data_IF_011437589479
#
_entry.id   IF_011437589479
#
_cell.length_a   1.000
_cell.length_b   1.000
_cell.length_c   1.000
_cell.angle_alpha   90.00
_cell.angle_beta   90.00
_cell.angle_gamma   90.00
#
_symmetry.space_group_name_H-M   'P 1'
#
loop_
_entity.id
_entity.type
_entity.pdbx_description
1 polymer ?
#
# COMPACT_ATOMS: atom_id res chain seq x y z
N UNK A 1 -2.61 -4.32 16.47
CA UNK A 1 -1.13 -4.40 15.17
C UNK A 1 -1.36 -2.96 14.36
N UNK A 2 -0.62 -1.95 14.32
CA UNK A 2 -0.67 -0.60 13.36
C UNK A 2 -0.25 -1.71 11.94
N UNK A 3 -0.80 -0.78 11.09
CA UNK A 3 -0.76 -0.68 9.55
C UNK A 3 0.32 0.18 9.25
N UNK A 4 1.85 0.14 9.64
CA UNK A 4 3.23 0.27 9.62
C UNK A 4 3.40 0.95 8.87
N UNK A 5 4.71 0.92 8.66
CA UNK A 5 6.03 1.36 7.75
C UNK A 5 5.82 0.29 6.30
N UNK A 6 5.50 1.01 5.12
CA UNK A 6 5.10 0.04 3.77
C UNK A 6 3.64 0.05 3.84
N UNK A 7 3.25 0.76 4.35
CA UNK A 7 1.30 1.12 3.91
C UNK A 7 1.22 1.94 3.06
N UNK A 8 -0.12 2.73 2.87
CA UNK A 8 -0.75 3.39 2.65
C UNK A 8 -0.15 4.88 2.52
N UNK A 9 -0.01 5.52 3.77
CA UNK A 9 0.59 6.72 4.18
C UNK A 9 2.40 6.78 3.45
N UNK A 10 2.80 6.05 3.39
CA UNK A 10 4.26 5.37 3.16
C UNK A 10 4.64 5.73 1.32
N UNK A 11 3.77 4.98 0.40
CA UNK A 11 3.64 4.63 -1.19
C UNK A 11 2.99 5.90 -1.22
N UNK A 12 2.26 6.69 -0.51
CA UNK A 12 1.67 8.13 -1.00
C UNK A 12 2.48 8.67 -1.07
N UNK A 13 3.54 8.87 0.11
CA UNK A 13 4.67 9.79 0.58
C UNK A 13 5.68 9.69 -0.51
N UNK A 14 6.36 8.82 -0.96
CA UNK A 14 6.96 8.20 -2.19
C UNK A 14 6.59 9.05 -3.20
N UNK A 15 5.48 8.66 -3.70
CA UNK A 15 5.12 9.29 -4.33
C UNK A 15 4.76 10.94 -4.99
N UNK A 16 4.55 11.67 -3.71
CA UNK A 16 5.01 13.13 -3.39
C UNK A 16 5.46 13.63 -3.74
N UNK A 17 6.82 12.49 -2.78
CA UNK A 17 8.62 12.84 -3.17
C UNK A 17 9.16 13.35 -5.03
N UNK A 18 8.52 12.33 -5.27
CA UNK A 18 8.77 12.20 -6.76
C UNK A 18 8.46 13.07 -7.32
N UNK A 19 6.89 13.88 -7.41
CA UNK A 19 6.07 14.52 -8.10
C UNK A 19 6.76 15.84 -7.60
N UNK A 20 7.19 16.10 -6.59
CA UNK A 20 8.00 17.48 -5.84
C UNK A 20 9.44 17.44 -6.32
N UNK A 21 9.96 16.63 -6.90
CA UNK A 21 11.44 15.68 -7.79
C UNK A 21 11.19 16.32 -9.18
N UNK A 22 10.41 15.28 -9.57
CA UNK A 22 10.62 15.84 -11.01
C UNK A 22 9.29 15.91 -11.91
N UNK A 23 8.24 16.30 -11.29
CA UNK A 23 7.01 16.58 -11.75
C UNK A 23 6.96 17.61 -12.63
N UNK A 24 8.24 18.57 -12.22
CA UNK A 24 7.81 19.67 -13.24
C UNK A 24 8.52 19.59 -14.32
N UNK A 25 9.50 18.45 -15.13
CA UNK A 25 9.97 18.36 -16.22
C UNK A 25 9.25 16.46 -16.95
N UNK A 26 8.38 15.66 -15.89
CA UNK A 26 7.12 14.59 -16.33
C UNK A 26 6.07 15.38 -15.98
N UNK A 27 5.41 15.76 -16.69
CA UNK A 27 3.70 16.38 -16.26
C UNK A 27 2.87 15.16 -16.19
N UNK A 28 3.22 14.20 -16.66
CA UNK A 28 2.10 12.74 -16.25
C UNK A 28 2.62 12.45 -14.70
N UNK A 29 3.10 13.09 -14.12
CA UNK A 29 3.40 12.52 -12.65
C UNK A 29 2.45 13.54 -11.43
N UNK A 30 1.49 14.37 -12.53
CA UNK A 30 0.93 15.08 -11.92
C UNK A 30 -0.16 15.18 -11.79
N UNK A 31 -0.74 14.33 -11.12
CA UNK A 31 -1.83 13.22 -10.81
C UNK A 31 -2.18 12.76 -9.04
N UNK A 32 -3.64 12.99 -9.15
CA UNK A 32 -4.05 13.45 -7.45
C UNK A 32 -4.05 11.61 -7.38
N UNK A 33 -3.96 10.24 -8.30
CA UNK A 33 -4.30 9.44 -8.40
C UNK A 33 -2.54 8.56 -7.69
N UNK A 34 -2.91 7.90 -6.96
CA UNK A 34 -1.39 6.95 -6.54
C UNK A 34 -0.68 6.21 -7.31
N UNK A 35 -1.48 5.54 -7.83
CA UNK A 35 -1.76 4.56 -8.93
C UNK A 35 -1.19 4.86 -10.11
N UNK A 36 -2.22 6.06 -10.84
CA UNK A 36 -1.48 6.99 -11.43
C UNK A 36 -0.45 7.27 -11.62
N UNK A 37 0.32 8.27 -10.55
CA UNK A 37 1.54 8.31 -10.31
C UNK A 37 2.45 7.16 -10.39
N UNK A 38 2.09 6.16 -9.60
CA UNK A 38 3.20 5.18 -9.77
C UNK A 38 3.40 4.55 -11.07
N UNK A 39 2.36 4.46 -11.52
CA UNK A 39 2.84 4.20 -13.34
C UNK A 39 3.12 4.84 -14.20
N UNK A 40 2.90 6.22 -13.79
CA UNK A 40 3.86 7.17 -14.78
C UNK A 40 5.29 7.30 -14.30
N UNK A 41 5.60 6.85 -12.60
CA UNK A 41 6.97 7.16 -12.26
C UNK A 41 7.66 5.88 -13.33
N UNK A 42 7.00 4.58 -13.12
CA UNK A 42 7.63 3.21 -13.74
C UNK A 42 8.38 3.45 -15.14
N UNK A 43 6.94 4.30 -15.84
CA UNK A 43 6.95 4.31 -17.32
C UNK A 43 8.28 5.51 -17.61
N UNK A 44 8.64 6.51 -16.88
CA UNK A 44 10.05 7.26 -16.88
C UNK A 44 10.99 6.75 -16.24
N UNK A 45 11.06 5.70 -16.17
CA UNK A 45 12.14 4.84 -15.21
C UNK A 45 13.29 5.52 -13.72
N UNK A 46 12.13 6.20 -13.57
CA UNK A 46 12.16 6.39 -11.86
C UNK A 46 12.47 5.17 -10.88
N UNK A 47 11.76 4.34 -11.22
CA UNK A 47 11.74 2.45 -10.44
C UNK A 47 11.86 2.14 -10.98
N UNK A 48 12.23 0.74 -10.63
CA UNK A 48 12.40 -0.91 -11.78
C UNK A 48 11.14 -1.02 -11.45
N UNK A 49 10.44 -2.00 -12.54
CA UNK A 49 9.52 -2.76 -12.86
C UNK A 49 9.08 -3.58 -11.29
N UNK A 50 9.95 -4.12 -10.72
CA UNK A 50 9.92 -5.06 -9.29
C UNK A 50 9.54 -3.65 -8.09
N UNK A 51 10.22 -2.91 -8.31
CA UNK A 51 9.97 -1.82 -7.59
C UNK A 51 8.65 -1.07 -7.53
N UNK A 52 7.87 -1.10 -9.43
CA UNK A 52 6.79 -0.44 -9.34
C UNK A 52 5.61 -1.95 -8.71
N UNK A 53 6.21 -2.80 -9.34
CA UNK A 53 4.90 -4.01 -8.32
C UNK A 53 4.44 -4.33 -6.97
N UNK A 54 5.75 -3.75 -6.34
CA UNK A 54 5.89 -4.03 -5.01
C UNK A 54 4.60 -2.62 -4.00
N UNK A 55 5.46 -1.76 -4.57
CA UNK A 55 4.33 -0.51 -4.46
C UNK A 55 3.13 -0.54 -4.82
N UNK A 56 2.82 -1.14 -5.83
CA UNK A 56 1.38 -1.44 -6.15
C UNK A 56 0.76 -2.13 -5.36
N UNK A 57 1.17 -3.58 -5.19
CA UNK A 57 0.64 -4.67 -4.91
C UNK A 57 0.37 -4.03 -2.68
N UNK A 58 1.44 -3.58 -2.28
CA UNK A 58 0.95 -3.04 -1.10
C UNK A 58 -0.08 -2.14 -1.06
N UNK A 59 -0.21 -0.62 -1.65
CA UNK A 59 -0.89 0.30 -1.65
C UNK A 59 -2.50 -0.44 -1.93
N UNK A 60 -2.69 -0.85 -3.15
CA UNK A 60 -3.97 -1.97 -3.22
C UNK A 60 -4.51 -2.75 -1.89
N UNK A 61 -3.45 -3.58 -1.43
CA UNK A 61 -4.15 -4.60 -0.56
C UNK A 61 -4.24 -3.33 1.00
N UNK A 62 -3.24 -2.61 1.23
CA UNK A 62 -3.66 -1.65 2.07
C UNK A 62 -4.91 -0.99 2.14
N UNK A 63 -5.23 -1.02 0.93
CA UNK A 63 -6.62 -0.16 0.85
C UNK A 63 -8.11 -1.18 1.01
N UNK A 64 -7.78 -2.22 0.16
CA UNK A 64 -8.53 -3.35 0.70
C UNK A 64 -8.39 -3.46 1.68
N UNK A 65 -7.92 -3.42 2.93
CA UNK A 65 -7.56 -3.95 3.80
C UNK A 65 -7.92 -2.89 4.84
N UNK A 66 -7.71 -1.42 4.63
CA UNK A 66 -8.81 -0.43 5.29
C UNK A 66 -10.27 -0.49 5.13
N UNK A 67 -10.80 -0.57 4.25
CA UNK A 67 -11.37 -0.87 3.45
C UNK A 67 -12.61 -1.66 3.49
N UNK A 68 -12.28 -3.40 4.20
CA UNK A 68 -12.74 -3.78 4.84
C UNK A 68 -12.97 -3.79 6.51
N UNK A 69 -11.74 -3.12 7.14
CA UNK A 69 -11.92 -2.72 8.63
C UNK A 69 -13.09 -2.20 8.51
N UNK A 70 -13.12 -1.11 7.70
CA UNK A 70 -13.86 0.10 7.83
C UNK A 70 -15.62 -0.54 7.26
N UNK A 71 -15.49 -1.49 6.91
CA UNK A 71 -17.09 -1.90 6.70
C UNK A 71 -17.57 -2.65 7.76
N UNK A 72 -16.19 -3.82 8.72
CA UNK A 72 -16.73 -4.38 9.69
C UNK A 72 -16.77 -3.81 11.17
N UNK A 73 -16.19 -2.50 10.76
CA UNK A 73 -16.22 -1.57 12.79
C UNK A 73 -17.14 -0.61 11.93
N UNK A 74 -17.47 -0.22 10.88
CA UNK A 74 -18.55 1.06 10.71
C UNK A 74 -17.71 2.14 10.97
N UNK A 75 -16.29 2.38 11.08
CA UNK A 75 -15.45 3.44 11.38
C UNK A 75 -13.83 2.93 10.40
N UNK A 76 -13.47 4.49 9.86
CA UNK A 76 -11.64 4.04 9.91
C UNK A 76 -10.93 3.74 10.92
N UNK A 77 -9.94 2.51 10.65
CA UNK A 77 -8.80 2.95 11.88
C UNK A 77 -7.31 2.15 10.85
N UNK A 78 -6.16 2.84 12.02
CA UNK A 78 -5.09 2.81 11.33
C UNK A 78 -4.05 1.34 11.79
N UNK A 79 -5.09 0.55 12.83
CA UNK A 79 -4.65 -0.40 13.31
C UNK A 79 -5.38 -1.76 13.30
N UNK A 80 -4.67 -3.20 12.70
CA UNK A 80 -5.51 -4.33 12.45
C UNK A 80 -6.48 -4.60 13.78
N UNK A 81 -7.62 -5.20 13.86
CA UNK A 81 -8.10 -6.26 14.96
C UNK A 81 -7.55 -7.05 15.17
N UNK A 82 -7.29 -7.30 16.17
CA UNK A 82 -6.87 -8.73 17.28
C UNK A 82 -7.92 -9.61 17.46
N UNK A 83 -9.01 -9.40 17.29
CA UNK A 83 -10.18 -10.31 17.17
C UNK A 83 -9.92 -11.43 16.40
N UNK A 84 -10.11 -12.55 16.50
CA UNK A 84 -10.23 -13.49 16.13
C UNK A 84 -11.36 -13.30 14.46
N UNK A 85 -12.96 -12.92 15.45
CA UNK A 85 -13.84 -12.80 14.67
C UNK A 85 -14.25 -11.41 13.78
N UNK A 86 -13.24 -10.77 14.05
CA UNK A 86 -13.53 -9.47 12.99
C UNK A 86 -12.11 -9.45 12.13
N UNK A 87 -11.34 -10.53 12.35
CA UNK A 87 -10.19 -10.90 11.36
C UNK A 87 -10.90 -11.87 10.54
N UNK A 88 -11.64 -12.55 10.55
CA UNK A 88 -12.64 -13.42 9.99
C UNK A 88 -13.33 -12.91 8.92
N UNK A 89 -14.36 -12.13 9.39
CA UNK A 89 -14.86 -11.42 8.75
C UNK A 89 -14.18 -10.21 7.71
N UNK A 90 -12.96 -10.05 8.05
CA UNK A 90 -12.13 -9.11 6.89
C UNK A 90 -11.93 -10.34 5.96
N UNK A 91 -11.13 -10.83 6.24
CA UNK A 91 -10.74 -12.12 5.50
C UNK A 91 -12.19 -12.75 4.26
N UNK A 92 -13.08 -12.75 4.91
CA UNK A 92 -14.70 -13.06 4.16
C UNK A 92 -14.52 -12.21 2.95
N UNK A 93 -14.53 -10.42 3.54
CA UNK A 93 -15.00 -9.50 2.14
C UNK A 93 -13.61 -9.48 1.51
N UNK A 94 -12.61 -9.63 1.89
CA UNK A 94 -11.11 -9.91 0.87
C UNK A 94 -11.27 -11.25 -0.02
N UNK A 95 -12.35 -11.80 -0.06
CA UNK A 95 -12.32 -12.88 -0.31
C UNK A 95 -11.39 -14.36 -0.40
N UNK A 96 -11.32 -14.33 0.93
CA UNK A 96 -10.00 -15.42 1.61
C UNK A 96 -11.06 -16.29 2.05
N UNK A 97 -10.67 -17.72 2.10
CA UNK A 97 -11.66 -18.79 2.66
C UNK A 97 -11.67 -18.48 3.96
N UNK A 98 -12.51 -19.37 4.90
CA UNK A 98 -12.70 -19.35 6.70
C UNK A 98 -11.37 -20.17 7.41
N UNK A 99 -10.90 -19.57 8.20
CA UNK A 99 -9.98 -19.41 8.96
C UNK A 99 -8.96 -19.17 8.32
N UNK A 100 -8.96 -17.88 6.99
CA UNK A 100 -7.73 -17.31 6.91
C UNK A 100 -7.57 -16.27 7.89
N UNK A 101 -8.37 -15.61 9.05
CA UNK A 101 -7.47 -14.85 9.83
C UNK A 101 -5.81 -14.14 10.23
N UNK A 102 -5.26 -15.17 10.12
CA UNK A 102 -3.69 -15.45 10.18
C UNK A 102 -3.12 -14.90 8.80
N UNK A 103 -3.86 -15.36 7.84
CA UNK A 103 -3.45 -15.06 6.38
C UNK A 103 -3.41 -13.08 6.27
N UNK A 104 -4.31 -13.06 6.93
CA UNK A 104 -4.67 -11.55 6.70
C UNK A 104 -3.37 -10.47 7.09
N UNK A 105 -3.38 -10.89 8.40
CA UNK A 105 -2.18 -10.33 9.33
C UNK A 105 -0.51 -10.60 7.97
N UNK A 106 -0.64 -11.85 7.95
CA UNK A 106 0.51 -12.25 7.31
C UNK A 106 0.99 -11.57 5.85
N UNK A 107 -0.34 -11.51 4.95
CA UNK A 107 -0.01 -11.13 3.87
C UNK A 107 0.23 -9.60 3.80
N UNK A 108 -0.52 -9.03 5.24
CA UNK A 108 -0.22 -7.17 5.03
C UNK A 108 1.46 -6.88 5.55
N UNK A 109 1.87 -8.35 6.28
CA UNK A 109 3.52 -7.81 6.91
C UNK A 109 4.02 -7.89 5.54
N UNK A 110 4.41 -9.25 4.82
CA UNK A 110 4.80 -9.60 3.79
C UNK A 110 4.81 -8.33 2.68
N UNK A 111 3.64 -7.80 2.69
CA UNK A 111 3.38 -6.58 1.57
C UNK A 111 4.18 -5.33 2.25
N UNK A 112 4.02 -5.13 3.01
CA UNK A 112 4.64 -3.93 3.87
C UNK A 112 5.93 -3.98 3.97
N UNK A 113 6.48 -5.37 4.28
CA UNK A 113 8.12 -5.01 4.40
C UNK A 113 8.71 -5.23 3.03
N UNK A 114 8.30 -5.57 2.07
CA UNK A 114 8.18 -5.22 0.70
C UNK A 114 8.36 -3.86 0.35
N UNK A 115 7.62 -3.76 0.33
CA UNK A 115 7.21 -2.01 0.06
C UNK A 115 8.04 -0.91 1.26
N UNK A 116 8.46 -1.47 2.37
CA UNK A 116 9.25 -0.52 3.03
C UNK A 116 10.67 -0.66 2.49
N UNK A 117 11.25 -1.47 1.58
CA UNK A 117 12.37 -1.90 1.70
C UNK A 117 12.55 -1.39 -0.19
N UNK A 118 11.57 -1.07 -0.86
CA UNK A 118 11.66 -0.13 -1.60
C UNK A 118 11.75 1.25 -1.86
N UNK A 119 10.84 1.73 -0.96
CA UNK A 119 10.79 3.15 -0.05
C UNK A 119 11.97 3.76 0.14
N UNK A 120 12.70 2.80 1.37
CA UNK A 120 13.87 2.96 1.22
C UNK A 120 14.96 3.38 0.40
N UNK A 121 14.75 2.51 -0.78
CA UNK A 121 15.87 2.20 -1.80
C UNK A 121 15.58 3.78 -3.21
N UNK A 122 14.31 3.57 -3.09
CA UNK A 122 14.23 5.10 -3.70
C UNK A 122 14.67 6.31 -2.70
N UNK A 123 13.57 6.84 -1.51
CA UNK A 123 14.11 7.63 -1.02
C UNK A 123 15.97 8.09 -0.50
N UNK A 124 16.76 7.04 -0.62
CA UNK A 124 18.17 7.33 -0.66
C UNK A 124 18.94 7.93 -1.96
N UNK A 125 17.96 6.69 -3.03
CA UNK A 125 18.78 7.10 -4.31
C UNK A 125 17.90 8.26 -5.10
N UNK A 126 16.92 8.90 -4.41
CA UNK A 126 16.33 9.89 -5.16
C UNK A 126 16.91 11.49 -3.78
#
# INVERSE_FOLDING_TARGET
>A
LKMGPGGLADVEWTVQLMQMRFGARLPQLRTTSTLEALSAARAADLMTPDQYEDLRVAWLGASALRNAIMCVRGRAADTLPTDSRELDAIARLLGMGRGASEMVVEEHLRRSRRANKVVDELFWSV
#
